data_IF_178398005477
#
_entry.id   IF_178398005477
#
_cell.length_a   1.000
_cell.length_b   1.000
_cell.length_c   1.000
_cell.angle_alpha   90.00
_cell.angle_beta   90.00
_cell.angle_gamma   90.00
#
_symmetry.space_group_name_H-M   'P 1'
#
loop_
_entity.id
_entity.type
_entity.pdbx_description
1 polymer ?
#
# COMPACT_ATOMS: atom_id res chain seq x y z
N UNK A 1 -18.10 2.08 8.46
CA UNK A 1 -17.78 2.90 9.04
C UNK A 1 -18.23 3.78 8.16
N UNK A 2 -18.60 4.98 8.43
CA UNK A 2 -19.54 5.99 7.37
C UNK A 2 -19.90 5.54 6.60
N UNK A 3 -19.94 6.36 5.30
CA UNK A 3 -20.74 6.01 3.84
C UNK A 3 -20.19 5.26 3.27
N UNK A 4 -18.96 4.80 3.48
CA UNK A 4 -18.31 3.49 2.92
C UNK A 4 -18.82 2.20 2.67
N UNK A 5 -19.04 1.53 1.89
CA UNK A 5 -19.84 0.53 1.68
C UNK A 5 -18.89 -0.87 1.01
N UNK A 6 -19.51 -2.08 1.93
CA UNK A 6 -18.25 -3.42 1.62
C UNK A 6 -19.58 -4.45 0.84
N UNK A 7 -18.93 -5.08 0.24
CA UNK A 7 -19.72 -5.88 -1.08
C UNK A 7 -18.52 -7.19 -1.87
N UNK A 8 -19.03 -8.07 -2.18
CA UNK A 8 -18.20 -8.93 -2.54
C UNK A 8 -17.89 -8.67 -3.70
N UNK A 9 -16.61 -8.91 -4.06
CA UNK A 9 -16.35 -8.62 -5.68
C UNK A 9 -17.09 -9.50 -6.75
N UNK A 10 -17.70 -9.23 -8.05
CA UNK A 10 -18.63 -10.18 -8.89
C UNK A 10 -17.23 -11.36 -9.62
N UNK A 11 -16.61 -10.63 -9.70
CA UNK A 11 -14.96 -11.70 -10.19
C UNK A 11 -14.29 -11.82 -9.06
N UNK A 12 -14.31 -13.18 -7.90
CA UNK A 12 -13.74 -12.85 -7.11
C UNK A 12 -12.03 -13.82 -7.63
N UNK A 13 -10.60 -13.52 -7.38
CA UNK A 13 -9.83 -13.51 -7.40
C UNK A 13 -9.14 -14.63 -6.23
N UNK A 14 -9.79 -14.48 -5.34
CA UNK A 14 -9.07 -15.30 -4.44
C UNK A 14 -10.45 -15.71 -3.32
N UNK A 15 -9.98 -16.58 -2.22
CA UNK A 15 -11.24 -16.73 -1.19
C UNK A 15 -11.60 -15.86 -0.54
N UNK A 16 -10.79 -14.35 -0.12
CA UNK A 16 -11.25 -13.37 0.18
C UNK A 16 -11.39 -12.44 -1.18
N UNK A 17 -12.09 -12.04 -1.63
CA UNK A 17 -12.10 -10.86 -2.39
C UNK A 17 -13.62 -9.69 -2.66
N UNK A 18 -13.19 -8.76 -1.50
CA UNK A 18 -14.35 -7.38 -1.49
C UNK A 18 -14.13 -6.29 -2.26
N UNK A 19 -14.82 -5.67 -2.41
CA UNK A 19 -15.09 -4.26 -3.19
C UNK A 19 -15.62 -3.21 -1.68
N UNK A 20 -14.35 -1.99 -1.56
CA UNK A 20 -15.05 -1.15 -0.50
C UNK A 20 -15.02 0.58 -1.43
N UNK A 21 -16.28 0.72 -1.54
CA UNK A 21 -16.61 1.62 -2.43
C UNK A 21 -17.37 3.19 -1.32
N UNK A 22 -17.24 4.53 -2.36
CA UNK A 22 -17.71 5.73 -1.58
C UNK A 22 -19.29 5.78 -3.15
N UNK A 23 -20.01 5.68 -2.20
CA UNK A 23 -21.62 5.76 -3.11
C UNK A 23 -22.06 6.91 -4.10
N UNK A 24 -21.40 8.51 -2.92
CA UNK A 24 -21.49 9.35 -3.73
C UNK A 24 -20.25 9.64 -4.87
N UNK A 25 -19.18 9.13 -5.03
CA UNK A 25 -17.95 9.49 -5.43
C UNK A 25 -17.58 8.75 -6.88
N UNK A 26 -18.24 9.70 -8.02
CA UNK A 26 -18.18 8.49 -9.32
C UNK A 26 -16.70 9.00 -9.90
N UNK A 27 -15.88 9.89 -9.54
CA UNK A 27 -14.53 10.33 -10.01
C UNK A 27 -14.08 11.16 -8.86
N UNK A 28 -12.92 10.69 -8.72
CA UNK A 28 -11.92 11.51 -7.77
C UNK A 28 -10.51 11.97 -8.86
N UNK A 29 -9.50 13.11 -8.58
CA UNK A 29 -8.63 13.23 -9.08
C UNK A 29 -7.78 13.03 -7.64
N UNK A 30 -6.03 12.49 -8.16
CA UNK A 30 -5.47 11.85 -6.73
C UNK A 30 -5.71 12.81 -5.67
N UNK A 31 -5.54 14.57 -5.76
CA UNK A 31 -5.52 15.45 -4.38
C UNK A 31 -7.05 15.63 -4.31
N UNK A 32 -7.71 14.96 -4.58
CA UNK A 32 -9.18 14.90 -3.93
C UNK A 32 -9.62 14.01 -2.80
N UNK A 33 -8.65 12.71 -3.00
CA UNK A 33 -8.36 11.92 -1.99
C UNK A 33 -8.06 12.50 -0.52
N UNK A 34 -9.25 13.00 -0.13
CA UNK A 34 -9.40 13.60 1.40
C UNK A 34 -8.37 12.67 2.65
N UNK A 35 -8.36 13.08 3.47
CA UNK A 35 -7.55 11.86 4.76
C UNK A 35 -8.88 11.52 4.86
N UNK A 36 -9.70 12.63 5.66
CA UNK A 36 -11.56 11.84 6.07
C UNK A 36 -11.96 10.41 5.02
N UNK A 37 -12.02 10.73 3.62
CA UNK A 37 -12.76 9.73 3.03
C UNK A 37 -11.59 8.36 2.82
N UNK A 38 -10.34 8.55 3.08
CA UNK A 38 -9.52 7.66 3.25
C UNK A 38 -9.50 6.45 3.97
N UNK A 39 -9.56 7.34 5.42
CA UNK A 39 -9.78 6.95 6.55
C UNK A 39 -11.18 5.95 6.75
N UNK A 40 -11.97 6.29 6.13
CA UNK A 40 -13.51 5.95 5.83
C UNK A 40 -13.38 4.44 5.55
N UNK A 41 -12.49 4.52 4.19
CA UNK A 41 -12.69 3.27 3.26
C UNK A 41 -11.27 2.11 3.97
N UNK A 42 -10.25 2.60 4.35
CA UNK A 42 -9.12 1.59 5.07
C UNK A 42 -9.69 1.04 5.85
N UNK A 43 -10.57 1.88 7.20
CA UNK A 43 -11.19 1.20 8.43
C UNK A 43 -12.13 0.69 7.76
N UNK A 44 -12.99 0.53 7.13
CA UNK A 44 -14.12 -0.24 6.57
C UNK A 44 -13.35 -1.53 5.95
N UNK A 45 -12.52 -1.58 5.05
CA UNK A 45 -11.79 -2.21 4.54
C UNK A 45 -10.79 -3.40 6.09
N UNK A 46 -10.25 -2.96 6.92
CA UNK A 46 -9.61 -3.49 8.15
C UNK A 46 -10.63 -4.06 8.66
N UNK A 47 -11.83 -3.43 9.29
CA UNK A 47 -12.88 -3.99 9.99
C UNK A 47 -13.38 -5.27 9.49
N UNK A 48 -13.76 -5.27 7.87
CA UNK A 48 -14.07 -6.10 7.31
C UNK A 48 -13.43 -7.61 6.91
N UNK A 49 -11.91 -6.90 7.11
CA UNK A 49 -10.77 -7.94 6.90
C UNK A 49 -10.76 -9.17 8.02
N UNK A 50 -10.70 -7.90 9.29
CA UNK A 50 -10.85 -8.61 10.32
C UNK A 50 -12.13 -10.14 11.01
N UNK A 51 -13.35 -9.20 10.24
CA UNK A 51 -14.50 -10.54 10.49
C UNK A 51 -14.27 -11.92 9.50
N UNK A 52 -13.56 -11.49 8.42
CA UNK A 52 -13.18 -12.19 7.36
C UNK A 52 -11.99 -12.99 7.95
N UNK A 53 -11.08 -12.83 8.78
CA UNK A 53 -9.88 -13.59 9.24
C UNK A 53 -10.42 -14.65 10.21
N UNK A 54 -11.81 -13.98 11.10
CA UNK A 54 -12.36 -15.74 11.87
C UNK A 54 -13.23 -16.17 11.37
N UNK A 55 -13.89 -15.92 9.71
CA UNK A 55 -14.62 -16.59 9.46
C UNK A 55 -14.03 -17.45 8.26
N UNK A 56 -13.19 -17.11 7.80
CA UNK A 56 -12.68 -17.90 6.93
C UNK A 56 -11.10 -18.16 6.76
N UNK A 57 -10.61 -19.07 6.40
CA UNK A 57 -9.44 -19.92 6.46
C UNK A 57 -8.32 -18.95 5.57
N UNK A 58 -7.36 -17.76 5.82
CA UNK A 58 -6.66 -16.66 5.09
C UNK A 58 -5.46 -16.51 6.36
N UNK A 59 -4.63 -17.13 5.11
CA UNK A 59 -3.28 -16.84 5.55
C UNK A 59 -2.80 -15.54 5.33
N UNK A 60 -3.38 -14.77 4.35
CA UNK A 60 -2.58 -13.46 3.98
C UNK A 60 -3.94 -12.84 4.03
N UNK A 61 -3.63 -10.97 4.09
CA UNK A 61 -4.93 -10.08 3.96
C UNK A 61 -3.98 -8.70 3.45
N UNK A 62 -4.75 -8.54 2.08
CA UNK A 62 -4.20 -6.98 1.52
C UNK A 62 -5.24 -6.11 1.28
N UNK A 63 -4.95 -5.04 1.32
CA UNK A 63 -5.84 -3.99 1.42
C UNK A 63 -5.49 -3.52 0.04
N UNK A 64 -5.87 -2.90 -1.48
CA UNK A 64 -5.50 -2.22 -2.38
C UNK A 64 -6.58 -1.38 -3.51
N UNK A 65 -5.69 -0.20 -3.53
CA UNK A 65 -6.32 0.50 -4.91
C UNK A 65 -5.74 0.58 -6.44
N UNK A 66 -6.34 0.41 -7.10
CA UNK A 66 -5.76 0.67 -9.00
C UNK A 66 -6.68 2.04 -9.37
N UNK A 67 -6.31 2.36 -8.96
CA UNK A 67 -7.02 4.28 -9.78
C UNK A 67 -6.49 4.39 -10.93
N UNK A 68 -7.67 4.60 -11.76
CA UNK A 68 -7.75 4.92 -13.38
C UNK A 68 -7.13 3.48 -14.06
N UNK A 69 -7.44 3.91 -15.72
CA UNK A 69 -7.20 2.66 -15.94
C UNK A 69 -6.07 2.42 -16.48
N UNK A 70 -4.62 3.23 -16.23
CA UNK A 70 -3.22 2.96 -16.09
C UNK A 70 -3.66 2.23 -14.95
N UNK A 71 -3.74 2.77 -13.73
CA UNK A 71 -3.52 1.64 -12.55
C UNK A 71 -4.18 0.41 -12.79
N UNK A 72 -5.33 -0.10 -13.57
CA UNK A 72 -5.55 -1.56 -13.78
C UNK A 72 -6.75 -1.66 -13.33
N UNK A 73 -7.56 -0.07 -13.02
CA UNK A 73 -8.88 -0.47 -12.59
C UNK A 73 -9.68 -0.54 -13.95
N UNK A 74 -10.89 -1.21 -13.53
CA UNK A 74 -12.14 -1.92 -14.89
C UNK A 74 -12.90 -0.63 -14.72
N UNK A 75 -12.93 0.43 -13.45
CA UNK A 75 -13.91 1.47 -13.33
C UNK A 75 -13.31 2.38 -12.83
N UNK A 76 -13.45 3.54 -13.19
CA UNK A 76 -13.29 4.56 -12.77
C UNK A 76 -13.61 5.23 -11.32
N UNK A 77 -14.50 4.54 -11.04
CA UNK A 77 -15.54 4.96 -9.49
C UNK A 77 -14.30 4.71 -8.65
N UNK A 78 -14.17 5.65 -7.45
CA UNK A 78 -13.14 5.33 -6.55
C UNK A 78 -13.62 3.85 -6.00
N UNK A 79 -12.39 3.35 -5.36
CA UNK A 79 -12.94 2.27 -4.93
C UNK A 79 -11.77 1.45 -4.37
N UNK A 80 -11.50 0.86 -3.36
CA UNK A 80 -10.63 -0.06 -2.04
C UNK A 80 -11.19 -1.60 -3.05
N UNK A 81 -10.19 -2.25 -2.45
CA UNK A 81 -10.11 -3.95 -2.86
C UNK A 81 -9.38 -4.55 -1.44
N UNK A 82 -10.68 -5.49 -1.06
CA UNK A 82 -9.84 -6.00 0.49
C UNK A 82 -9.55 -7.81 -0.23
N UNK A 83 -8.62 -8.15 -0.47
CA UNK A 83 -8.15 -9.57 -0.98
C UNK A 83 -7.14 -10.18 0.19
N UNK A 84 -7.59 -11.84 0.01
CA UNK A 84 -6.80 -12.12 1.22
C UNK A 84 -7.01 -14.06 0.44
N UNK A 85 -6.46 -14.47 1.02
CA UNK A 85 -6.83 -16.32 0.36
C UNK A 85 -5.26 -17.15 1.58
N UNK A 86 -5.40 -18.52 1.30
CA UNK A 86 -4.47 -19.04 2.27
C UNK A 86 -3.40 -19.41 0.94
N UNK A 87 -3.57 -19.32 -0.50
CA UNK A 87 -2.27 -18.38 -1.01
C UNK A 87 -1.41 -17.54 -1.16
N UNK A 88 -0.31 -17.28 -0.36
CA UNK A 88 0.78 -16.07 -0.47
C UNK A 88 1.42 -15.69 -1.82
N UNK A 89 0.88 -14.21 -2.13
CA UNK A 89 1.19 -13.44 -3.21
C UNK A 89 3.01 -13.92 -2.53
N UNK A 90 3.74 -14.51 -4.13
CA UNK A 90 4.86 -14.53 -4.12
C UNK A 90 6.13 -13.83 -3.58
N UNK A 91 5.85 -12.56 -3.86
CA UNK A 91 6.83 -11.24 -3.27
C UNK A 91 6.40 -10.87 -1.97
N UNK A 92 5.11 -11.36 -1.33
CA UNK A 92 4.51 -11.30 -0.25
C UNK A 92 5.70 -12.38 0.77
N UNK A 93 5.62 -13.54 -0.03
CA UNK A 93 6.06 -14.68 0.56
C UNK A 93 7.82 -14.60 1.03
N UNK A 94 8.35 -13.75 -0.19
CA UNK A 94 9.56 -13.40 -0.11
C UNK A 94 10.32 -12.50 0.77
N UNK A 95 8.83 -11.00 1.35
CA UNK A 95 9.25 -10.38 1.87
C UNK A 95 9.09 -11.13 3.57
N UNK A 96 8.60 -11.99 3.92
CA UNK A 96 8.28 -12.83 5.24
C UNK A 96 10.00 -13.55 5.86
N UNK A 97 9.65 -14.35 3.92
CA UNK A 97 11.21 -15.40 4.57
C UNK A 97 12.31 -14.49 5.03
N UNK A 98 12.64 -13.36 4.24
CA UNK A 98 13.61 -12.63 4.38
C UNK A 98 13.36 -11.78 5.88
N UNK A 99 12.44 -11.58 6.13
CA UNK A 99 12.34 -10.71 7.32
C UNK A 99 12.66 -11.57 8.51
N UNK A 100 12.58 -13.04 8.32
CA UNK A 100 12.40 -14.26 9.07
C UNK A 100 13.72 -14.83 9.68
N UNK A 101 14.67 -14.63 8.39
CA UNK A 101 15.86 -15.00 8.16
C UNK A 101 17.08 -13.91 9.18
N UNK A 102 16.61 -12.72 8.67
CA UNK A 102 17.32 -11.05 8.48
C UNK A 102 16.92 -11.45 10.74
N UNK A 103 15.93 -11.56 11.47
CA UNK A 103 15.61 -11.19 12.51
C UNK A 103 16.16 -12.46 13.09
N UNK A 104 16.65 -13.73 12.36
CA UNK A 104 17.07 -15.12 12.85
C UNK A 104 18.11 -15.04 13.06
N UNK A 105 18.98 -14.30 12.39
CA UNK A 105 20.49 -13.38 12.34
C UNK A 105 20.85 -12.41 13.38
N UNK A 106 19.86 -11.39 13.52
CA UNK A 106 20.28 -10.27 13.96
C UNK A 106 20.06 -10.28 15.14
N UNK A 107 18.53 -10.62 15.50
CA UNK A 107 18.32 -10.48 16.90
C UNK A 107 17.10 -9.74 16.53
N UNK A 108 16.89 -8.89 15.84
CA UNK A 108 16.00 -7.62 15.19
C UNK A 108 14.87 -7.22 14.03
N UNK A 109 14.06 -6.63 14.12
CA UNK A 109 13.14 -6.61 12.40
C UNK A 109 14.38 -5.83 11.88
N UNK A 110 14.42 -6.41 10.75
CA UNK A 110 15.08 -5.35 9.38
C UNK A 110 14.38 -3.80 9.22
N UNK A 111 13.27 -4.26 9.27
CA UNK A 111 11.80 -2.93 9.37
C UNK A 111 12.41 -2.08 10.19
N UNK A 112 12.53 -2.58 11.22
CA UNK A 112 12.55 -1.48 12.66
C UNK A 112 13.86 -0.69 12.36
N UNK A 113 14.98 -1.48 11.98
CA UNK A 113 16.21 -0.77 12.03
C UNK A 113 16.25 -0.10 10.53
N UNK A 114 15.44 -0.74 9.32
CA UNK A 114 15.93 0.16 8.25
C UNK A 114 15.28 1.92 8.38
N UNK A 115 13.73 2.09 9.24
CA UNK A 115 13.05 3.07 9.73
C UNK A 115 14.23 4.08 10.83
N UNK A 116 14.72 3.27 11.75
CA UNK A 116 15.82 4.37 12.30
C UNK A 116 17.09 4.83 11.44
N UNK A 117 17.59 3.72 10.81
CA UNK A 117 18.64 4.00 9.86
C UNK A 117 18.04 5.40 8.58
N UNK A 118 17.36 5.20 8.23
CA UNK A 118 16.84 6.20 7.51
C UNK A 118 16.47 7.59 7.77
N UNK A 119 15.92 7.74 9.46
CA UNK A 119 16.09 8.72 10.06
C UNK A 119 16.58 9.70 10.69
N UNK A 120 18.20 8.65 10.48
CA UNK A 120 19.31 9.27 11.37
C UNK A 120 20.32 9.82 9.79
N UNK A 121 19.89 9.20 8.68
CA UNK A 121 20.57 9.48 7.49
C UNK A 121 19.87 10.65 7.18
N UNK A 122 18.59 10.56 7.24
CA UNK A 122 17.19 12.37 6.82
C UNK A 122 17.46 12.17 5.14
N UNK A 123 17.91 11.27 4.81
CA UNK A 123 18.16 11.71 3.09
C UNK A 123 17.07 10.90 1.91
N UNK A 124 15.90 9.86 2.84
CA UNK A 124 15.12 8.85 2.08
C UNK A 124 13.54 9.06 3.18
N UNK A 125 14.29 8.91 4.35
CA UNK A 125 12.88 9.31 5.47
C UNK A 125 12.26 10.62 5.08
N UNK A 126 10.99 10.89 5.51
CA UNK A 126 10.04 12.17 4.46
C UNK A 126 9.31 12.55 5.88
N UNK A 127 8.57 11.71 6.62
CA UNK A 127 7.80 12.03 7.86
C UNK A 127 7.75 10.46 8.67
N UNK A 128 7.16 10.79 9.96
CA UNK A 128 6.67 9.60 10.94
C UNK A 128 5.29 10.72 11.78
N UNK A 129 4.35 9.78 11.68
CA UNK A 129 3.47 9.99 12.56
C UNK A 129 2.32 8.86 12.93
N UNK A 130 2.33 8.57 14.60
CA UNK A 130 1.27 7.35 15.30
C UNK A 130 1.87 6.26 14.52
N UNK A 131 3.58 6.22 15.02
CA UNK A 131 3.87 5.33 14.61
C UNK A 131 4.04 4.83 12.84
N UNK A 132 3.59 5.46 12.21
CA UNK A 132 3.43 5.11 10.70
C UNK A 132 4.39 6.39 10.38
N UNK A 133 5.63 5.55 9.64
CA UNK A 133 6.76 6.42 8.90
C UNK A 133 6.87 6.52 7.37
N UNK A 134 7.31 7.38 6.88
CA UNK A 134 7.00 7.62 5.26
C UNK A 134 8.65 7.94 4.91
N UNK A 135 9.18 6.89 4.11
CA UNK A 135 10.12 6.75 3.54
C UNK A 135 10.15 6.66 2.05
N UNK A 136 11.20 7.22 1.11
CA UNK A 136 11.27 6.37 -0.05
C UNK A 136 12.21 5.53 -0.38
N UNK A 137 12.17 4.29 -0.70
CA UNK A 137 12.89 2.75 -0.66
C UNK A 137 14.32 3.47 -1.61
N UNK A 138 15.00 2.98 -1.19
CA UNK A 138 16.71 3.00 -1.96
C UNK A 138 16.17 2.19 -3.40
N UNK A 139 15.81 1.17 -3.02
CA UNK A 139 15.35 0.44 -4.61
C UNK A 139 14.03 0.54 -4.86
N UNK A 140 13.45 1.01 -5.36
CA UNK A 140 11.74 1.14 -5.58
C UNK A 140 11.43 -0.24 -6.37
N UNK A 141 10.06 -0.97 -6.11
CA UNK A 141 9.93 -1.80 -7.01
C UNK A 141 8.57 -0.96 -8.02
N UNK A 142 8.49 0.26 -7.96
CA UNK A 142 7.52 0.74 -8.79
C UNK A 142 7.90 2.39 -9.15
N UNK A 143 7.34 3.35 -10.05
CA UNK A 143 7.67 4.29 -10.54
C UNK A 143 7.35 5.50 -9.33
N UNK A 144 8.40 6.17 -8.66
CA UNK A 144 7.50 7.06 -7.91
C UNK A 144 6.93 6.55 -6.56
N UNK A 145 7.69 5.56 -5.87
CA UNK A 145 7.21 4.67 -5.23
C UNK A 145 7.55 5.54 -3.75
N UNK A 146 6.29 5.44 -3.20
CA UNK A 146 6.60 6.05 -1.62
C UNK A 146 5.98 4.71 -0.70
N UNK A 147 6.98 4.51 0.43
CA UNK A 147 7.01 3.45 1.20
C UNK A 147 6.33 3.68 2.80
N UNK A 148 5.40 3.11 3.34
CA UNK A 148 5.17 3.29 4.97
C UNK A 148 5.58 2.20 5.45
N UNK A 149 6.18 2.21 6.93
CA UNK A 149 6.33 0.90 7.77
C UNK A 149 5.31 1.28 8.78
N UNK A 150 4.89 0.19 9.33
CA UNK A 150 4.02 0.28 10.62
C UNK A 150 4.78 -0.76 11.71
N UNK A 151 6.21 -0.35 12.27
CA UNK A 151 7.14 -1.11 12.60
C UNK A 151 6.10 -1.85 13.92
N UNK A 152 4.86 -1.47 15.10
CA UNK A 152 4.07 -1.94 15.89
C UNK A 152 2.72 -2.77 15.57
N UNK A 153 2.28 -2.69 14.08
CA UNK A 153 1.29 -3.70 13.47
C UNK A 153 2.31 -4.94 12.54
N UNK A 154 2.00 -6.14 13.20
CA UNK A 154 2.45 -7.17 12.60
C UNK A 154 1.57 -7.66 11.50
N UNK A 155 0.01 -7.57 11.08
CA UNK A 155 -1.02 -7.95 10.16
C UNK A 155 -1.86 -6.52 9.92
N UNK A 156 -2.48 -6.39 8.84
CA UNK A 156 -3.28 -5.74 8.33
C UNK A 156 -4.70 -5.41 9.18
N UNK A 157 -4.51 -6.57 10.26
CA UNK A 157 -5.95 -6.55 11.08
C UNK A 157 -5.22 -6.00 12.80
N UNK A 158 -4.19 -5.57 12.71
CA UNK A 158 -3.94 -5.04 14.14
C UNK A 158 -3.71 -3.61 14.10
N UNK A 159 -4.03 -2.97 12.90
CA UNK A 159 -3.85 -1.41 12.55
C UNK A 159 -5.22 -1.10 13.15
N UNK A 160 -4.59 -0.15 14.70
CA UNK A 160 -5.84 0.66 15.04
C UNK A 160 -6.32 1.98 14.17
N UNK A 161 -7.12 2.94 14.80
CA UNK A 161 -7.33 3.49 14.45
C UNK A 161 -6.59 5.06 14.01
N UNK A 162 -5.53 5.28 14.46
CA UNK A 162 -4.66 5.95 14.80
C UNK A 162 -3.97 5.64 13.73
N UNK A 163 -3.48 4.24 13.60
CA UNK A 163 -2.44 3.73 12.50
C UNK A 163 -3.39 4.31 10.74
N UNK A 164 -4.24 3.78 10.87
CA UNK A 164 -5.51 4.27 9.61
C UNK A 164 -5.21 5.47 9.32
N UNK A 165 -5.85 6.40 10.67
CA UNK A 165 -5.90 7.92 10.31
C UNK A 165 -4.73 8.34 9.98
N UNK A 166 -3.39 7.82 10.65
CA UNK A 166 -1.83 8.29 9.67
C UNK A 166 -1.59 8.01 8.67
N UNK A 167 -1.77 6.55 8.00
CA UNK A 167 -1.84 6.07 6.54
C UNK A 167 -2.68 6.91 5.83
N UNK A 168 -4.02 7.33 6.01
CA UNK A 168 -5.23 7.86 5.13
C UNK A 168 -4.17 9.53 5.01
N UNK A 169 -3.94 9.86 5.96
CA UNK A 169 -3.10 11.56 5.99
C UNK A 169 -1.54 11.51 4.89
N UNK A 170 -0.87 10.34 5.24
CA UNK A 170 0.23 10.10 4.73
C UNK A 170 -0.09 9.96 2.71
N UNK A 171 -0.87 9.04 2.48
CA UNK A 171 -1.79 8.98 1.47
C UNK A 171 -2.28 9.64 0.80
N UNK A 172 -2.69 10.88 1.02
CA UNK A 172 -3.28 12.25 0.84
C UNK A 172 -2.21 12.97 0.41
N UNK A 173 -1.33 13.15 1.43
CA UNK A 173 -0.27 13.81 0.63
C UNK A 173 0.75 13.48 -0.21
N UNK A 174 0.78 12.22 -0.75
CA UNK A 174 1.48 11.39 -1.72
C UNK A 174 1.00 11.69 -3.15
N UNK A 175 -0.49 11.57 -2.88
CA UNK A 175 -1.17 11.39 -4.10
C UNK A 175 -1.61 13.11 -4.60
N UNK A 176 -1.77 14.26 -3.78
CA UNK A 176 -1.41 15.56 -4.19
C UNK A 176 -0.32 15.64 -4.81
N UNK A 177 1.04 15.45 -4.57
CA UNK A 177 1.97 15.39 -5.12
C UNK A 177 2.09 14.59 -6.51
N UNK A 178 1.72 13.54 -6.70
CA UNK A 178 1.23 12.91 -7.66
C UNK A 178 0.44 13.76 -9.05
N UNK A 179 -0.41 14.51 -8.47
CA UNK A 179 -1.11 15.35 -9.27
C UNK A 179 -0.72 16.60 -9.73
N UNK A 180 0.26 17.46 -8.84
CA UNK A 180 1.74 18.12 -9.11
C UNK A 180 2.07 18.12 -9.76
N UNK A 181 2.97 16.51 -10.05
CA UNK A 181 4.08 15.96 -11.00
C UNK A 181 3.09 15.53 -12.08
N UNK A 182 1.91 15.89 -12.33
CA UNK A 182 1.15 15.98 -13.79
C UNK A 182 1.10 14.17 -13.96
N UNK A 183 0.65 13.63 -13.30
CA UNK A 183 0.16 11.86 -12.43
C UNK A 183 -1.02 11.67 -12.46
N UNK A 184 -2.03 11.18 -13.09
CA UNK A 184 -3.20 10.82 -12.50
C UNK A 184 -3.57 9.37 -12.38
N UNK A 185 -3.09 8.29 -12.16
CA UNK A 185 -3.32 7.48 -11.87
C UNK A 185 -1.96 6.82 -11.08
N UNK A 186 -2.58 5.81 -10.32
CA UNK A 186 -1.46 5.07 -9.28
C UNK A 186 -2.54 4.41 -8.91
N UNK A 187 -1.54 3.42 -7.96
CA UNK A 187 -1.58 2.12 -7.32
C UNK A 187 -1.14 2.20 -5.85
N UNK A 188 -2.36 1.84 -4.53
CA UNK A 188 -0.98 1.67 -3.27
C UNK A 188 -1.88 0.30 -2.93
N UNK A 189 -0.99 -0.05 -1.98
CA UNK A 189 -1.16 -1.61 -1.49
C UNK A 189 -0.91 -1.27 0.22
N UNK A 190 -1.99 -2.10 0.87
CA UNK A 190 -1.61 -2.33 2.70
C UNK A 190 -1.35 -3.77 3.07
N UNK A 191 -0.35 -4.24 3.17
CA UNK A 191 -0.47 -5.75 3.39
C UNK A 191 0.38 -5.75 4.85
N UNK A 192 0.72 -7.07 5.34
CA UNK A 192 1.40 -7.30 6.59
C UNK A 192 1.69 -8.38 6.78
N UNK A 193 2.60 -9.29 7.67
CA UNK A 193 2.65 -10.26 7.91
C UNK A 193 1.39 -11.39 8.27
N UNK A 194 2.15 -12.97 8.33
CA UNK A 194 1.14 -14.18 8.48
C UNK A 194 -0.10 -13.98 9.61
N UNK A 195 -1.14 -14.14 9.20
CA UNK A 195 -2.57 -14.12 9.72
C UNK A 195 -2.48 -15.09 11.01
N UNK A 196 -1.64 -15.65 11.28
CA UNK A 196 -1.75 -16.75 12.24
C UNK A 196 -0.93 -16.24 13.46
N UNK A 197 -0.51 -15.50 13.42
CA UNK A 197 0.37 -14.40 14.33
C UNK A 197 1.65 -15.26 14.80
N UNK A 198 2.38 -15.59 13.29
CA UNK A 198 3.70 -16.05 13.54
C UNK A 198 4.54 -14.74 13.27
N UNK A 199 5.41 -14.49 14.47
CA UNK A 199 6.49 -13.32 14.41
C UNK A 199 7.55 -13.59 13.28
N UNK A 200 7.16 -13.12 11.99
CA UNK A 200 8.74 -13.42 11.41
C UNK A 200 9.46 -11.94 11.23
N UNK A 201 8.85 -11.06 11.78
CA UNK A 201 9.56 -9.42 11.82
C UNK A 201 9.23 -8.44 10.70
N UNK A 202 8.14 -8.87 10.05
CA UNK A 202 7.48 -8.42 9.23
C UNK A 202 6.24 -7.58 9.49
N UNK A 203 6.46 -6.38 9.48
CA UNK A 203 5.60 -4.98 9.71
C UNK A 203 4.32 -5.59 9.05
N UNK A 204 3.26 -4.85 9.29
CA UNK A 204 2.84 -3.92 7.64
C UNK A 204 3.32 -2.58 7.43
N UNK A 205 3.21 -3.17 5.93
CA UNK A 205 3.49 -2.21 4.75
C UNK A 205 2.62 -1.24 4.24
N UNK A 206 2.54 -0.11 3.69
CA UNK A 206 1.84 0.17 2.34
C UNK A 206 2.68 0.74 1.15
N UNK A 207 2.34 0.25 0.28
CA UNK A 207 3.44 0.66 -0.96
C UNK A 207 2.34 1.56 -1.53
N UNK A 208 2.92 2.58 -2.47
CA UNK A 208 2.20 3.63 -2.88
C UNK A 208 3.25 3.98 -4.40
N UNK A 209 2.78 3.44 -5.59
CA UNK A 209 3.13 3.59 -6.95
C UNK A 209 2.51 4.57 -7.88
N UNK A 210 3.07 5.93 -8.50
CA UNK A 210 2.84 6.39 -9.60
C UNK A 210 2.49 5.41 -11.35
N UNK A 211 1.42 5.64 -11.78
CA UNK A 211 0.88 5.31 -12.98
C UNK A 211 1.38 6.53 -14.02
N UNK A 212 1.48 6.09 -15.15
CA UNK A 212 1.57 6.52 -16.32
C UNK A 212 -0.03 7.85 -16.67
N UNK A 213 0.17 9.01 -16.50
CA UNK A 213 -1.26 9.98 -16.72
C UNK A 213 -2.21 8.91 -17.95
N UNK A 214 -3.42 9.17 -17.66
CA UNK A 214 -4.27 8.66 -19.37
C UNK A 214 -4.01 9.91 -19.91
N UNK A 215 -3.56 9.99 -21.31
CA UNK A 215 -3.45 10.50 -22.47
C UNK A 215 -3.83 9.88 -23.44
N UNK A 216 -4.08 10.67 -25.10
CA UNK A 216 -4.29 10.04 -26.32
C UNK A 216 -3.70 9.48 -26.86
N UNK A 217 -2.13 9.33 -26.55
CA UNK A 217 -0.78 8.53 -26.96
C UNK A 217 -0.75 7.64 -25.63
N UNK A 218 -1.66 7.28 -25.22
CA UNK A 218 -1.51 6.51 -23.82
C UNK A 218 -0.41 5.16 -24.47
N UNK A 219 0.40 4.78 -23.30
CA UNK A 219 1.32 3.32 -23.10
C UNK A 219 0.94 2.76 -22.15
N UNK A 220 1.63 1.30 -21.74
CA UNK A 220 1.62 0.61 -20.88
C UNK A 220 2.70 1.32 -20.44
N UNK A 221 3.22 1.10 -18.61
CA UNK A 221 3.66 1.58 -18.12
C UNK A 221 4.95 0.21 -17.45
N UNK A 222 4.18 -1.15 -18.17
CA UNK A 222 4.45 -2.33 -17.80
C UNK A 222 4.87 -2.88 -18.78
N UNK A 223 6.01 -3.38 -19.04
CA UNK A 223 6.44 -3.58 -20.23
C UNK A 223 7.43 -5.08 -19.89
N UNK A 224 8.36 -5.49 -20.84
CA UNK A 224 9.71 -6.80 -20.29
C UNK A 224 9.92 -6.94 -19.03
N UNK A 225 10.49 -5.42 -18.63
CA UNK A 225 11.59 -5.52 -17.26
C UNK A 225 10.96 -5.46 -16.37
N UNK A 226 9.75 -5.35 -15.96
CA UNK A 226 8.65 -5.41 -15.20
C UNK A 226 8.19 -7.04 -15.14
N UNK A 227 7.49 -7.06 -16.08
CA UNK A 227 6.45 -8.42 -16.69
C UNK A 227 7.51 -9.73 -16.59
N UNK A 228 9.01 -9.81 -17.11
CA UNK A 228 10.05 -11.00 -17.17
C UNK A 228 10.73 -11.04 -16.27
N UNK A 229 11.38 -9.95 -16.19
CA UNK A 229 12.69 -9.85 -15.09
C UNK A 229 12.49 -9.05 -13.99
N UNK A 230 11.35 -8.53 -13.15
CA UNK A 230 11.03 -7.98 -12.21
C UNK A 230 11.74 -7.08 -12.10
N UNK A 231 12.52 -6.12 -12.33
CA UNK A 231 13.08 -5.18 -12.48
C UNK A 231 11.97 -3.62 -12.65
N UNK A 232 12.65 -2.86 -12.56
CA UNK A 232 11.67 -1.55 -12.47
C UNK A 232 12.94 -0.47 -13.03
N UNK A 233 12.51 0.80 -13.60
CA UNK A 233 13.29 1.80 -14.43
C UNK A 233 13.20 3.22 -12.97
N UNK A 234 14.10 3.71 -12.34
CA UNK A 234 13.98 4.46 -11.95
C UNK A 234 14.22 5.82 -12.28
N UNK A 235 13.44 6.65 -12.35
CA UNK A 235 12.88 8.22 -13.10
C UNK A 235 13.78 9.56 -12.66
N UNK A 236 13.70 9.41 -11.21
CA UNK A 236 14.50 10.02 -10.10
C UNK A 236 15.55 9.39 -9.44
N UNK A 237 16.00 10.35 -8.39
CA UNK A 237 17.02 9.51 -7.08
C UNK A 237 16.00 9.46 -6.29
N UNK A 238 15.89 8.63 -5.40
CA UNK A 238 14.96 8.56 -4.34
C UNK A 238 14.98 9.67 -3.30
N UNK A 239 16.31 9.96 -2.83
CA UNK A 239 16.57 11.05 -2.31
C UNK A 239 15.90 12.33 -2.78
N UNK A 240 15.89 12.79 -4.15
CA UNK A 240 15.28 13.83 -4.72
C UNK A 240 13.55 13.55 -4.32
N UNK A 241 13.55 12.54 -4.67
CA UNK A 241 11.75 12.75 -4.38
C UNK A 241 11.60 12.54 -2.91
N UNK A 242 12.19 12.49 -2.07
CA UNK A 242 12.10 12.66 -0.30
C UNK A 242 12.32 13.96 -0.02
N UNK A 243 13.17 14.35 -0.69
CA UNK A 243 13.32 16.19 -0.40
C UNK A 243 11.99 16.38 -0.77
N UNK A 244 11.42 16.51 -2.48
CA UNK A 244 10.09 16.96 -2.38
C UNK A 244 8.68 16.59 -1.98
N UNK A 245 9.00 15.39 -0.98
CA UNK A 245 7.63 15.05 0.01
C UNK A 245 7.44 15.62 0.97
N UNK A 246 8.82 15.99 1.41
CA UNK A 246 9.03 16.50 2.78
C UNK A 246 8.79 18.30 3.04
#
# INVERSE_FOLDING_TARGET
RGRALVFPNLFPLAALHAVVTYPEMHFLRPSEFTPGLLNEGLGAAVDFGRRAAHALVLTHLSIACNHMLPGGASLVHPHLQVFGGETVPWLVQLYWDRSAEWLGRHGESYWRMLVEQEQAAGERYVWGVDGVHWLVPFAPAGAREALAVVPDAGRVTDLDDEHIAAIAHGLTRILAWYEEEGLSAFNFTVYGGPLDGSDGGFPVVVRVIARTAFKQDYRTDDYFLQKQLGGELMFAAPEEMAAKLR
#
